data_IF_057223378652
#
_entry.id   IF_057223378652
#
_cell.length_a   1.000
_cell.length_b   1.000
_cell.length_c   1.000
_cell.angle_alpha   90.00
_cell.angle_beta   90.00
_cell.angle_gamma   90.00
#
_symmetry.space_group_name_H-M   'P 1'
#
loop_
_entity.id
_entity.type
_entity.pdbx_description
1 polymer ?
#
# COMPACT_ATOMS: atom_id res chain seq x y z
N UNK A 1 -19.26 17.72 -4.76
CA UNK A 1 -20.07 17.60 -3.40
C UNK A 1 -19.57 16.18 -3.30
N UNK A 2 -19.90 15.20 -4.44
CA UNK A 2 -19.07 13.65 -3.89
C UNK A 2 -17.68 13.26 -3.52
N UNK A 3 -16.78 14.39 -4.37
CA UNK A 3 -15.56 13.36 -3.62
C UNK A 3 -15.36 14.12 -2.10
N UNK A 4 -15.91 15.45 -1.78
CA UNK A 4 -16.32 15.30 -0.17
C UNK A 4 -16.68 14.65 0.92
N UNK A 5 -18.02 13.96 -0.06
CA UNK A 5 -18.42 12.79 1.04
C UNK A 5 -18.23 11.94 0.62
N UNK A 6 -17.34 11.54 -0.08
CA UNK A 6 -16.36 10.19 -0.18
C UNK A 6 -15.11 10.48 1.07
N UNK A 7 -14.58 12.20 0.91
CA UNK A 7 -13.61 12.39 2.04
C UNK A 7 -13.91 11.98 3.72
N UNK A 8 -14.94 12.09 3.27
CA UNK A 8 -15.59 12.04 5.24
C UNK A 8 -16.27 10.56 5.63
N UNK A 9 -15.74 9.55 4.39
CA UNK A 9 -16.40 8.48 4.65
C UNK A 9 -15.17 7.32 4.69
N UNK A 10 -13.70 7.78 4.96
CA UNK A 10 -12.56 7.37 4.45
C UNK A 10 -12.44 7.40 6.46
N UNK A 11 -12.19 6.00 6.85
CA UNK A 11 -11.56 5.91 8.39
C UNK A 11 -10.52 6.31 8.08
N UNK A 12 -10.02 6.94 9.33
CA UNK A 12 -8.58 7.43 9.55
C UNK A 12 -7.62 6.63 9.57
N UNK A 13 -6.76 6.73 9.05
CA UNK A 13 -5.37 5.90 9.06
C UNK A 13 -4.48 5.09 10.40
N UNK A 14 -4.85 3.74 10.45
CA UNK A 14 -4.02 3.40 11.67
C UNK A 14 -2.67 4.18 12.19
N UNK A 15 -2.43 4.38 13.53
CA UNK A 15 -0.92 5.17 13.51
C UNK A 15 -0.13 3.78 14.47
N UNK A 16 0.81 3.60 13.33
CA UNK A 16 1.58 2.58 14.23
C UNK A 16 1.97 2.59 15.93
N UNK A 17 2.28 1.56 17.05
CA UNK A 17 3.05 2.12 18.27
C UNK A 17 4.28 3.08 18.06
N UNK A 18 4.45 4.14 19.22
CA UNK A 18 5.60 5.11 18.94
C UNK A 18 6.69 4.64 19.66
N UNK A 19 6.54 3.33 20.14
CA UNK A 19 7.42 2.32 20.33
C UNK A 19 7.16 0.91 20.27
N UNK A 20 8.69 0.09 19.96
CA UNK A 20 8.95 -1.09 19.53
C UNK A 20 9.77 -1.18 18.62
N UNK A 21 10.59 -2.44 18.01
CA UNK A 21 11.13 -2.80 16.88
C UNK A 21 10.70 -2.42 15.55
N UNK A 22 11.31 -2.12 14.81
CA UNK A 22 10.43 -1.24 13.13
C UNK A 22 10.35 -2.70 12.82
N UNK A 23 10.31 -4.13 12.92
CA UNK A 23 9.21 -5.34 12.68
C UNK A 23 8.03 -4.76 13.81
N UNK A 24 7.71 -4.82 14.85
CA UNK A 24 6.69 -4.64 15.56
C UNK A 24 5.83 -3.44 15.42
N UNK A 25 6.25 -2.31 15.10
CA UNK A 25 5.55 -1.31 14.42
C UNK A 25 5.10 -1.74 13.14
N UNK A 26 5.92 -2.35 12.27
CA UNK A 26 5.44 -2.46 10.90
C UNK A 26 4.19 -3.72 11.06
N UNK A 27 4.02 -4.54 12.11
CA UNK A 27 3.35 -5.48 11.95
C UNK A 27 1.92 -4.97 12.52
N UNK A 28 1.74 -4.09 13.79
CA UNK A 28 0.75 -3.30 14.19
C UNK A 28 0.41 -2.54 12.94
N UNK A 29 0.62 -1.54 12.13
CA UNK A 29 0.55 -1.14 11.27
C UNK A 29 -0.34 -1.58 10.30
N UNK A 30 0.17 -3.24 9.50
CA UNK A 30 -0.43 -3.77 8.70
C UNK A 30 -1.54 -4.60 9.28
N UNK A 31 -1.15 -5.18 10.47
CA UNK A 31 -2.79 -5.32 11.01
C UNK A 31 -3.68 -4.97 10.96
N UNK A 32 -3.52 -3.54 11.76
CA UNK A 32 -4.86 -2.83 11.61
C UNK A 32 -5.52 -2.21 10.43
N UNK A 33 -4.60 -2.06 8.81
CA UNK A 33 -4.90 -2.00 7.98
C UNK A 33 -5.58 -3.22 7.24
N UNK A 34 -4.94 -4.14 7.57
CA UNK A 34 -5.84 -5.89 7.68
C UNK A 34 -7.17 -5.81 8.05
N UNK A 35 -7.44 -5.45 8.83
CA UNK A 35 -8.70 -5.23 9.39
C UNK A 35 -9.81 -4.23 8.97
N UNK A 36 -9.45 -2.93 8.42
CA UNK A 36 -9.87 -2.06 7.79
C UNK A 36 -10.39 -2.22 6.10
N UNK A 37 -9.54 -3.47 5.38
CA UNK A 37 -9.42 -3.93 4.17
C UNK A 37 -10.91 -5.27 4.48
N UNK A 38 -10.51 -5.95 5.58
CA UNK A 38 -11.41 -6.83 5.80
C UNK A 38 -12.90 -6.21 6.01
N UNK A 39 -12.83 -4.98 6.78
CA UNK A 39 -14.03 -4.46 6.73
C UNK A 39 -14.79 -3.61 5.98
N UNK A 40 -13.73 -3.22 5.16
CA UNK A 40 -14.48 -2.42 3.99
C UNK A 40 -15.28 -2.99 2.91
N UNK A 41 -16.42 -2.24 3.11
CA UNK A 41 -17.68 -2.80 1.73
C UNK A 41 -17.36 -2.77 0.94
N UNK A 42 -16.35 -4.32 0.10
CA UNK A 42 -15.90 -4.59 -0.88
C UNK A 42 -16.34 -4.36 -2.30
N UNK A 43 -17.47 -4.49 -2.39
CA UNK A 43 -18.19 -4.52 -3.25
C UNK A 43 -18.64 -3.06 -3.60
N UNK A 44 -18.75 -2.06 -2.37
CA UNK A 44 -19.17 -0.59 -2.87
C UNK A 44 -17.88 -0.34 -3.44
N UNK A 45 -16.64 -0.51 -2.92
CA UNK A 45 -15.32 0.06 -3.25
C UNK A 45 -14.84 -0.32 -4.66
N UNK A 46 -15.12 -1.82 -5.25
CA UNK A 46 -14.91 -1.98 -6.28
C UNK A 46 -15.34 -1.77 -7.32
N UNK A 47 -17.01 -1.45 -6.68
CA UNK A 47 -17.88 -1.05 -7.85
C UNK A 47 -17.50 0.83 -7.88
N UNK A 48 -16.87 1.03 -6.70
CA UNK A 48 -16.50 2.98 -6.70
C UNK A 48 -15.26 2.34 -7.99
N UNK A 49 -14.39 1.09 -7.71
CA UNK A 49 -13.32 1.43 -9.01
C UNK A 49 -13.81 1.53 -10.08
N UNK A 50 -14.62 0.20 -10.57
CA UNK A 50 -15.30 0.05 -11.35
C UNK A 50 -16.31 1.33 -12.12
N UNK A 51 -16.96 1.82 -11.41
CA UNK A 51 -17.67 3.38 -12.04
C UNK A 51 -16.82 4.29 -11.90
N UNK A 52 -15.54 4.71 -11.46
CA UNK A 52 -14.08 5.52 -11.20
C UNK A 52 -13.56 5.05 -12.74
N UNK A 53 -13.80 4.00 -13.54
CA UNK A 53 -12.91 3.47 -14.59
C UNK A 53 -12.24 4.63 -15.08
N UNK A 54 -10.73 3.86 -15.63
CA UNK A 54 -9.25 4.29 -16.64
C UNK A 54 -9.08 3.19 -17.30
N UNK A 55 -8.95 3.32 -18.81
CA UNK A 55 -8.70 2.94 -19.45
C UNK A 55 -7.44 0.83 -19.05
N UNK A 56 -7.94 0.03 -19.26
CA UNK A 56 -6.75 -0.80 -18.86
C UNK A 56 -6.16 -0.92 -19.85
N UNK A 57 -4.80 0.07 -20.33
CA UNK A 57 -4.25 0.08 -20.86
C UNK A 57 -3.66 -1.13 -21.80
N UNK A 58 -4.18 -1.06 -22.89
CA UNK A 58 -4.15 -2.89 -23.40
C UNK A 58 -5.09 -3.39 -24.20
N UNK A 59 -5.94 -2.84 -24.79
CA UNK A 59 -6.81 -3.01 -25.95
C UNK A 59 -6.40 -2.02 -27.12
N UNK A 60 -6.77 -2.17 -28.19
CA UNK A 60 -6.08 -1.64 -29.65
C UNK A 60 -7.38 -0.49 -29.77
N UNK A 61 -6.54 1.03 -29.47
CA UNK A 61 -7.39 2.35 -29.97
C UNK A 61 -7.88 2.12 -30.85
N UNK A 62 -9.65 2.62 -30.47
CA UNK A 62 -9.86 3.41 -31.93
C UNK A 62 -10.31 4.61 -31.35
N UNK A 63 -9.95 5.72 -31.69
CA UNK A 63 -10.22 7.01 -31.81
C UNK A 63 -11.12 7.90 -31.39
N UNK A 64 -10.50 8.58 -29.95
CA UNK A 64 -11.14 9.84 -29.68
C UNK A 64 -12.48 9.37 -29.08
N UNK A 65 -12.44 9.57 -27.77
CA UNK A 65 -12.86 10.83 -26.78
C UNK A 65 -12.25 10.16 -25.59
N UNK A 66 -11.12 10.69 -25.20
CA UNK A 66 -10.45 10.41 -23.66
C UNK A 66 -11.59 11.20 -22.65
N UNK A 67 -12.48 10.60 -21.82
CA UNK A 67 -13.09 10.56 -21.06
C UNK A 67 -12.04 10.95 -19.59
N UNK A 68 -11.48 12.33 -20.08
CA UNK A 68 -10.74 12.67 -18.85
C UNK A 68 -11.67 12.81 -17.63
N UNK A 69 -11.40 12.07 -16.26
CA UNK A 69 -12.21 12.23 -15.34
C UNK A 69 -11.84 13.45 -14.85
N UNK A 70 -12.52 13.82 -14.39
CA UNK A 70 -12.69 15.77 -13.49
C UNK A 70 -11.39 15.99 -12.60
N UNK A 71 -11.43 16.99 -12.80
CA UNK A 71 -9.75 17.24 -11.76
C UNK A 71 -9.97 17.11 -10.39
N UNK A 72 -11.08 17.02 -9.99
CA UNK A 72 -11.76 16.85 -8.79
C UNK A 72 -11.73 15.28 -8.09
N UNK A 73 -11.71 14.98 -9.10
CA UNK A 73 -11.52 12.79 -8.87
C UNK A 73 -9.73 12.57 -9.10
N UNK A 74 -9.01 13.34 -10.02
CA UNK A 74 -7.90 12.73 -10.04
C UNK A 74 -6.94 13.69 -8.56
N UNK A 75 -7.46 14.51 -8.20
CA UNK A 75 -7.19 15.43 -7.23
C UNK A 75 -7.45 14.21 -5.57
N UNK A 76 -8.84 13.56 -6.01
CA UNK A 76 -9.25 12.73 -4.72
C UNK A 76 -8.55 11.60 -4.75
N UNK A 77 -8.18 10.75 -5.90
CA UNK A 77 -7.15 9.49 -5.79
C UNK A 77 -6.26 9.82 -4.87
N UNK A 78 -5.14 10.81 -5.72
CA UNK A 78 -4.06 11.11 -4.94
C UNK A 78 -3.98 11.46 -3.72
N UNK A 79 -5.21 12.37 -2.86
CA UNK A 79 -5.68 12.39 -1.64
C UNK A 79 -5.60 11.08 -0.56
N UNK A 80 -6.22 10.17 -1.20
CA UNK A 80 -6.13 8.75 -0.60
C UNK A 80 -5.21 7.94 -0.65
N UNK A 81 -4.56 7.80 -1.76
CA UNK A 81 -3.47 7.09 -1.96
C UNK A 81 -2.31 8.07 -0.71
N UNK A 82 -2.00 9.18 -0.84
CA UNK A 82 -1.29 10.18 0.35
C UNK A 82 -1.79 9.85 1.67
N UNK A 83 -2.93 9.59 2.12
CA UNK A 83 -3.32 9.01 3.17
C UNK A 83 -3.35 7.80 3.76
N UNK A 84 -3.18 6.77 2.86
CA UNK A 84 -3.14 5.18 3.07
C UNK A 84 -1.15 5.27 3.05
N UNK A 85 -0.67 6.25 2.25
CA UNK A 85 0.94 6.20 2.11
C UNK A 85 1.53 6.91 3.81
N UNK A 86 0.78 7.93 4.06
CA UNK A 86 1.38 8.72 4.82
C UNK A 86 2.21 7.76 6.73
N UNK A 87 1.23 6.73 6.78
CA UNK A 87 1.67 5.94 8.36
C UNK A 87 2.96 5.22 8.06
N UNK A 88 3.01 4.89 6.66
CA UNK A 88 4.11 4.01 6.21
C UNK A 88 5.42 5.02 5.81
N UNK A 89 5.33 6.58 5.42
CA UNK A 89 5.89 7.37 5.23
C UNK A 89 6.54 7.58 6.73
N UNK A 90 6.50 8.58 7.85
CA UNK A 90 6.23 8.11 8.84
C UNK A 90 7.32 7.07 9.85
N UNK A 91 6.75 5.67 9.54
CA UNK A 91 7.31 4.76 9.80
C UNK A 91 9.06 4.64 9.10
N UNK A 92 9.08 5.17 7.72
CA UNK A 92 10.57 4.73 6.98
C UNK A 92 11.03 5.77 6.87
N UNK A 93 10.56 6.87 7.41
CA UNK A 93 11.16 8.17 8.14
C UNK A 93 12.04 8.40 9.58
N UNK A 94 11.61 7.03 10.17
CA UNK A 94 11.81 6.98 11.64
C UNK A 94 13.60 6.41 11.42
N UNK A 95 14.44 6.39 12.91
CA UNK A 95 15.64 6.14 12.99
C UNK A 95 15.76 4.62 13.35
N UNK A 96 14.66 4.03 13.79
CA UNK A 96 14.74 2.80 13.46
C UNK A 96 14.61 1.66 12.23
N UNK A 97 14.00 2.56 11.08
CA UNK A 97 14.04 2.29 9.98
C UNK A 97 15.57 2.73 8.92
N UNK A 98 16.62 3.04 9.85
CA UNK A 98 17.78 3.63 9.29
C UNK A 98 18.27 2.13 8.88
N UNK A 99 18.34 0.82 9.32
CA UNK A 99 18.96 -0.46 9.19
C UNK A 99 18.25 -1.08 7.75
N UNK A 100 17.13 -0.25 7.13
CA UNK A 100 16.46 -1.07 6.02
C UNK A 100 17.31 -0.02 4.24
N UNK A 101 18.34 1.04 4.94
CA UNK A 101 18.90 1.58 3.77
C UNK A 101 17.58 2.84 3.02
N UNK A 102 17.74 2.62 1.93
CA UNK A 102 16.57 3.35 0.82
C UNK A 102 15.52 2.55 0.67
N UNK A 103 14.35 2.35 0.90
CA UNK A 103 12.83 1.67 0.28
C UNK A 103 12.48 2.89 -0.73
N UNK A 104 11.84 1.62 -1.77
CA UNK A 104 10.98 2.51 -2.68
C UNK A 104 9.76 1.93 -1.97
N UNK A 105 9.09 3.31 -1.36
CA UNK A 105 7.73 3.55 -0.97
C UNK A 105 6.38 2.76 -1.83
N UNK A 106 6.70 2.19 -2.85
CA UNK A 106 5.66 2.49 -4.14
C UNK A 106 5.91 0.73 -3.57
N UNK A 107 7.02 -0.02 -4.22
CA UNK A 107 7.23 -1.39 -3.28
C UNK A 107 7.05 -1.49 -2.35
N UNK A 108 7.11 -0.83 -1.49
CA UNK A 108 7.10 -1.26 0.05
C UNK A 108 5.57 -1.39 0.08
N UNK A 109 4.76 -0.60 -0.03
CA UNK A 109 3.57 -0.65 -0.08
C UNK A 109 2.58 -1.60 -0.86
N UNK A 110 3.25 -1.97 -1.79
CA UNK A 110 2.42 -3.25 -2.95
C UNK A 110 3.08 -4.21 -2.38
N UNK A 111 3.97 -4.69 -1.66
CA UNK A 111 4.54 -6.12 -0.72
C UNK A 111 3.70 -6.11 1.06
N UNK A 112 3.67 -5.30 1.54
CA UNK A 112 2.78 -5.21 2.80
C UNK A 112 1.37 -5.04 2.57
N UNK A 113 0.32 -4.04 1.65
CA UNK A 113 -0.41 -4.20 1.88
C UNK A 113 -1.74 -4.95 0.47
N UNK A 114 -0.95 -4.90 -0.65
CA UNK A 114 -1.14 -5.65 -2.24
C UNK A 114 -1.81 -7.24 -1.93
N UNK A 115 -1.15 -7.84 -0.90
CA UNK A 115 -1.85 -9.48 -0.49
C UNK A 115 -3.10 -9.48 -0.19
N UNK A 116 -3.29 -8.12 0.94
CA UNK A 116 -4.64 -8.06 2.20
C UNK A 116 -5.65 -7.63 1.13
N UNK A 117 -5.46 -6.72 -0.12
CA UNK A 117 -6.20 -6.57 -0.98
C UNK A 117 -6.73 -7.63 -1.54
N UNK A 118 -5.95 -8.29 -2.39
CA UNK A 118 -6.12 -9.36 -3.32
C UNK A 118 -6.91 -10.56 -2.66
N UNK A 119 -6.46 -10.41 -0.97
CA UNK A 119 -7.39 -11.48 -0.29
C UNK A 119 -8.94 -10.89 -0.30
N UNK A 120 -9.18 -9.45 -0.07
CA UNK A 120 -10.52 -9.36 -0.04
C UNK A 120 -11.34 -9.17 -1.58
N UNK A 121 -10.44 -9.71 -2.31
CA UNK A 121 -11.23 -9.37 -3.82
C UNK A 121 -10.86 -11.09 -4.23
N UNK A 122 -10.40 -12.17 -3.92
CA UNK A 122 -9.97 -13.04 -4.36
C UNK A 122 -11.11 -14.14 -4.40
N UNK A 123 -12.42 -13.56 -3.87
CA UNK A 123 -13.83 -14.78 -3.53
C UNK A 123 -12.88 -15.73 -2.63
N UNK A 124 -11.78 -15.99 -2.62
CA UNK A 124 -11.72 -17.43 -1.15
C UNK A 124 -11.96 -17.40 -0.23
N UNK A 125 -12.48 -18.85 -0.19
CA UNK A 125 -13.16 -19.05 1.15
C UNK A 125 -12.04 -18.90 2.31
N UNK A 126 -12.51 -17.99 4.11
CA UNK A 126 -11.91 -18.40 4.94
C UNK A 126 -10.18 -17.44 4.76
N UNK A 127 -9.95 -16.43 4.37
CA UNK A 127 -8.95 -16.13 3.74
C UNK A 127 -8.27 -15.71 5.46
N UNK A 128 -7.37 -15.69 5.94
CA UNK A 128 -6.65 -15.53 7.09
C UNK A 128 -5.95 -13.72 6.63
N UNK A 129 -6.24 -12.94 6.81
CA UNK A 129 -6.14 -11.44 7.11
C UNK A 129 -4.69 -11.43 8.04
N UNK A 130 -4.76 -12.20 9.28
CA UNK A 130 -3.52 -11.61 10.47
C UNK A 130 -2.57 -12.66 9.57
N UNK A 131 -2.66 -14.00 9.26
CA UNK A 131 -1.57 -14.62 8.58
C UNK A 131 -0.61 -14.12 7.49
N UNK A 132 -1.84 -13.61 6.64
CA UNK A 132 -0.97 -12.88 5.50
C UNK A 132 -0.54 -11.64 5.89
N UNK A 133 -0.91 -10.41 6.92
CA UNK A 133 -0.17 -9.73 7.33
C UNK A 133 1.13 -9.90 8.09
N UNK A 134 1.26 -10.95 8.55
CA UNK A 134 2.94 -11.25 9.41
C UNK A 134 3.33 -11.67 8.13
N UNK A 135 2.87 -12.71 7.00
CA UNK A 135 3.68 -13.25 5.96
C UNK A 135 4.65 -11.64 4.82
N UNK A 136 3.39 -11.22 5.17
CA UNK A 136 3.24 -9.56 4.15
C UNK A 136 4.89 -9.09 5.02
N UNK A 137 4.97 -9.03 5.96
CA UNK A 137 5.42 -8.15 6.72
C UNK A 137 7.22 -8.39 6.98
N UNK A 138 7.07 -10.17 7.38
CA UNK A 138 8.39 -10.77 6.97
C UNK A 138 8.83 -11.03 5.73
N UNK A 139 7.99 -11.00 4.40
CA UNK A 139 8.58 -11.02 2.95
C UNK A 139 9.28 -9.70 2.74
N UNK A 140 8.71 -8.55 3.50
CA UNK A 140 8.70 -7.26 3.02
C UNK A 140 10.83 -7.26 3.60
N UNK A 141 10.47 -7.45 4.69
CA UNK A 141 12.29 -7.37 5.78
C UNK A 141 13.13 -8.02 5.25
N UNK A 142 12.43 -9.32 4.75
CA UNK A 142 13.84 -10.53 4.25
C UNK A 142 14.15 -9.93 3.04
N UNK A 143 12.76 -9.22 2.04
CA UNK A 143 13.49 -8.61 0.75
C UNK A 143 14.79 -7.43 0.75
N UNK A 144 14.22 -6.77 1.92
CA UNK A 144 15.19 -5.37 2.06
C UNK A 144 16.55 -5.69 2.52
N UNK A 145 16.52 -6.67 3.58
CA UNK A 145 17.66 -6.68 4.00
C UNK A 145 18.30 -7.55 2.81
N UNK A 146 17.96 -8.96 1.96
CA UNK A 146 19.03 -8.82 0.82
C UNK A 146 19.20 -7.56 -0.23
N UNK A 147 18.32 -7.02 -0.46
CA UNK A 147 19.12 -5.75 -1.12
C UNK A 147 20.11 -5.01 -0.68
N UNK A 148 19.79 -4.82 0.82
CA UNK A 148 20.91 -3.89 1.15
C UNK A 148 22.40 -4.69 1.45
N UNK A 149 22.22 -5.90 1.93
CA UNK A 149 23.40 -7.04 1.20
C UNK A 149 23.96 -7.24 0.00
N UNK A 150 22.90 -7.22 -0.97
CA UNK A 150 23.67 -6.76 -2.53
C UNK A 150 24.19 -5.58 -2.91
N UNK A 151 24.10 -4.28 -2.10
CA UNK A 151 24.48 -3.18 -2.00
C UNK A 151 25.71 -2.99 -1.61
N UNK A 152 26.04 -3.36 -0.38
CA UNK A 152 26.84 -3.45 1.01
C UNK A 152 28.25 -4.63 -0.55
N UNK A 153 28.23 -5.56 -0.83
CA UNK A 153 28.87 -6.80 -1.53
C UNK A 153 29.33 -5.59 -2.51
N UNK A 154 28.42 -5.34 -3.67
CA UNK A 154 28.78 -4.36 -4.86
C UNK A 154 29.61 -3.30 -4.54
N UNK A 155 29.68 -2.48 -3.37
CA UNK A 155 30.53 -1.35 -2.79
C UNK A 155 31.95 -1.75 -2.70
N UNK A 156 32.15 -2.90 -1.38
CA UNK A 156 32.90 -3.79 -1.67
C UNK A 156 33.91 -4.08 -2.55
N UNK A 157 33.17 -4.87 -3.94
CA UNK A 157 33.58 -4.96 -5.29
C UNK A 157 34.35 -3.50 -6.30
N UNK A 158 33.80 -2.50 -5.67
CA UNK A 158 34.08 -1.57 -6.43
C UNK A 158 35.50 -0.89 -6.30
N UNK A 159 35.64 -1.20 -5.03
CA UNK A 159 36.66 -0.14 -3.90
C UNK A 159 37.97 -0.92 -3.98
N UNK A 160 37.77 -2.39 -4.35
CA UNK A 160 39.50 -3.35 -5.01
C UNK A 160 39.54 -3.12 -6.25
#
# INVERSE_FOLDING_TARGET
MLAAAFNSLIPPCPTPPDDGSLRDRLVALVLAQAESVAQAPAVMTAMSWLALGRDLEGLPEPHHTSCAASPAITTLRERIAQQYAAPFDALFDSPEAAELGEVDRSQAIAMLIGPLVLGRLSTLPDFDYRECALAAVEGFLHVQRLQGRADAASIESAGA
#
